data_IF_739394171681
#
_entry.id   IF_739394171681
#
_cell.length_a   1.000
_cell.length_b   1.000
_cell.length_c   1.000
_cell.angle_alpha   90.00
_cell.angle_beta   90.00
_cell.angle_gamma   90.00
#
_symmetry.space_group_name_H-M   'P 1'
#
loop_
_entity.id
_entity.type
_entity.pdbx_description
1 polymer ?
#
# COMPACT_ATOMS: atom_id res chain seq x y z
N UNK A 1 -19.10 -34.74 19.91
CA UNK A 1 -19.86 -34.56 18.80
C UNK A 1 -20.30 -33.50 18.53
N UNK A 2 -19.50 -32.04 19.53
CA UNK A 2 -19.68 -30.57 19.69
C UNK A 2 -18.67 -29.51 19.36
N UNK A 3 -18.03 -29.47 18.38
CA UNK A 3 -17.12 -28.84 17.91
C UNK A 3 -17.09 -28.01 17.02
N UNK A 4 -17.90 -28.43 15.48
CA UNK A 4 -17.96 -28.08 14.31
C UNK A 4 -18.71 -27.02 14.11
N UNK A 5 -19.86 -26.55 15.04
CA UNK A 5 -20.91 -25.60 15.27
C UNK A 5 -20.14 -24.36 15.49
N UNK A 6 -19.54 -24.22 17.04
CA UNK A 6 -18.96 -23.07 17.50
C UNK A 6 -17.68 -22.31 16.60
N UNK A 7 -16.88 -22.79 15.48
CA UNK A 7 -16.26 -22.56 14.88
C UNK A 7 -16.48 -21.87 13.59
N UNK A 8 -17.92 -22.11 13.10
CA UNK A 8 -18.48 -21.72 11.94
C UNK A 8 -19.08 -20.14 12.27
N UNK A 9 -19.92 -20.21 13.74
CA UNK A 9 -20.43 -18.73 14.12
C UNK A 9 -19.56 -17.28 14.54
N UNK A 10 -18.48 -18.08 14.81
CA UNK A 10 -16.61 -17.20 15.21
C UNK A 10 -16.20 -16.75 13.87
N UNK A 11 -16.48 -17.27 12.82
CA UNK A 11 -15.76 -16.93 11.70
C UNK A 11 -16.78 -16.29 10.72
N UNK A 12 -18.13 -16.46 11.11
CA UNK A 12 -18.95 -15.39 10.50
C UNK A 12 -19.07 -14.01 11.14
N UNK A 13 -18.92 -14.09 12.17
CA UNK A 13 -18.94 -12.97 12.90
C UNK A 13 -17.56 -11.78 12.51
N UNK A 14 -16.57 -12.54 12.65
CA UNK A 14 -15.42 -11.84 11.69
C UNK A 14 -15.50 -11.51 10.88
N UNK A 15 -15.81 -12.20 9.75
CA UNK A 15 -16.08 -11.84 7.94
C UNK A 15 -16.97 -10.79 7.88
N UNK A 16 -18.25 -10.59 9.10
CA UNK A 16 -18.98 -9.33 8.82
C UNK A 16 -18.08 -8.06 9.53
N UNK A 17 -17.29 -8.12 10.55
CA UNK A 17 -16.73 -7.02 11.09
C UNK A 17 -15.77 -6.65 10.23
N UNK A 18 -14.88 -7.65 9.19
CA UNK A 18 -13.68 -7.45 8.54
C UNK A 18 -14.75 -6.79 6.88
N UNK A 19 -16.10 -7.29 6.97
CA UNK A 19 -16.82 -6.41 5.25
C UNK A 19 -17.30 -4.86 5.98
N UNK A 20 -17.46 -5.33 7.21
CA UNK A 20 -18.03 -3.59 7.72
C UNK A 20 -16.42 -2.98 7.66
N UNK A 21 -15.28 -3.37 7.96
CA UNK A 21 -14.11 -2.25 8.21
C UNK A 21 -13.76 -2.21 6.54
N UNK A 22 -13.85 -2.47 5.61
CA UNK A 22 -13.67 -2.63 4.10
C UNK A 22 -14.92 -1.75 3.57
N UNK A 23 -16.22 -2.30 4.10
CA UNK A 23 -17.10 -1.15 2.73
C UNK A 23 -16.93 0.32 3.81
N UNK A 24 -16.65 0.14 5.14
CA UNK A 24 -15.86 1.45 6.23
C UNK A 24 -15.31 2.38 5.36
N UNK A 25 -14.29 1.67 4.86
CA UNK A 25 -13.07 2.27 4.26
C UNK A 25 -13.68 2.71 2.80
N UNK A 26 -14.40 1.93 2.09
CA UNK A 26 -14.57 1.73 0.49
C UNK A 26 -15.92 2.91 0.64
N UNK A 27 -16.39 3.01 1.97
CA UNK A 27 -17.44 4.51 1.90
C UNK A 27 -16.72 5.75 1.97
N UNK A 28 -15.68 5.63 3.48
CA UNK A 28 -15.22 6.90 3.15
C UNK A 28 -14.24 7.23 2.30
N UNK A 29 -13.17 6.75 1.59
CA UNK A 29 -13.13 6.29 0.14
C UNK A 29 -13.78 6.72 -1.10
N UNK A 30 -15.00 6.51 -0.99
CA UNK A 30 -16.22 6.99 -1.97
C UNK A 30 -16.60 8.90 -1.66
N UNK A 31 -16.92 8.47 0.02
CA UNK A 31 -17.09 10.39 0.49
C UNK A 31 -15.93 11.20 0.12
N UNK A 32 -15.25 10.27 0.01
CA UNK A 32 -13.56 11.62 -0.12
C UNK A 32 -13.89 12.02 -1.95
N UNK A 33 -13.68 10.87 -2.98
CA UNK A 33 -14.06 10.76 -3.81
C UNK A 33 -15.03 11.23 -4.54
N UNK A 34 -16.54 11.20 -3.26
CA UNK A 34 -17.22 12.61 -4.57
C UNK A 34 -17.68 14.02 -3.85
N UNK A 35 -16.64 13.85 -2.49
CA UNK A 35 -16.73 15.49 -2.47
C UNK A 35 -15.77 16.28 -3.08
N UNK A 36 -14.63 15.65 -3.56
CA UNK A 36 -13.84 16.04 -5.18
C UNK A 36 -14.88 16.51 -6.17
N UNK A 37 -16.14 15.19 -6.27
CA UNK A 37 -16.80 15.54 -7.53
C UNK A 37 -17.94 16.62 -7.26
N UNK A 38 -18.38 17.01 -6.20
CA UNK A 38 -19.59 18.30 -6.04
C UNK A 38 -19.17 19.92 -6.71
N UNK A 39 -18.70 19.97 -8.05
CA UNK A 39 -18.02 21.07 -8.69
C UNK A 39 -17.31 20.92 -9.52
N UNK A 40 -16.74 20.91 -10.20
CA UNK A 40 -15.90 21.37 -11.73
C UNK A 40 -15.60 20.08 -12.44
N UNK A 41 -16.26 19.71 -13.26
CA UNK A 41 -15.35 18.60 -14.57
C UNK A 41 -14.53 19.07 -14.46
N UNK A 42 -13.21 17.90 -13.68
CA UNK A 42 -11.85 18.15 -13.63
C UNK A 42 -11.65 17.35 -15.19
N UNK A 43 -10.68 18.26 -16.15
CA UNK A 43 -10.17 17.68 -17.36
C UNK A 43 -9.53 16.66 -16.66
N UNK A 44 -9.52 15.41 -16.88
CA UNK A 44 -8.77 13.59 -16.48
C UNK A 44 -7.30 14.20 -16.99
N UNK A 45 -6.88 14.90 -17.95
CA UNK A 45 -5.16 15.47 -18.14
C UNK A 45 -4.77 15.52 -17.29
N UNK A 46 -5.08 17.03 -16.82
CA UNK A 46 -4.24 18.01 -16.37
C UNK A 46 -4.27 17.50 -14.23
N UNK A 47 -4.99 16.69 -13.35
CA UNK A 47 -5.04 16.05 -12.31
C UNK A 47 -3.87 15.16 -12.20
N UNK A 48 -3.93 13.76 -13.13
CA UNK A 48 -2.62 13.18 -13.20
C UNK A 48 -1.32 13.96 -13.71
N UNK A 49 -1.44 14.59 -14.53
CA UNK A 49 -0.23 15.21 -14.87
C UNK A 49 0.19 15.90 -13.68
N UNK A 50 -0.35 16.78 -12.54
CA UNK A 50 0.06 17.12 -11.87
C UNK A 50 1.04 16.10 -10.93
N UNK A 51 0.26 14.92 -10.91
CA UNK A 51 0.48 14.28 -9.89
C UNK A 51 1.90 13.53 -10.64
N UNK A 52 2.02 13.43 -11.55
CA UNK A 52 3.01 12.81 -12.07
C UNK A 52 4.69 14.55 -12.33
N UNK A 53 3.78 15.21 -12.03
CA UNK A 53 4.70 16.13 -12.14
C UNK A 53 5.70 16.02 -10.90
N UNK A 54 4.90 15.65 -9.49
CA UNK A 54 6.05 15.20 -8.18
C UNK A 54 6.98 14.25 -8.93
N UNK A 55 6.80 13.21 -9.67
CA UNK A 55 7.49 11.94 -9.88
C UNK A 55 8.77 12.70 -10.82
N UNK A 56 8.27 13.42 -11.54
CA UNK A 56 9.32 14.10 -12.64
C UNK A 56 10.06 14.89 -11.57
N UNK A 57 9.76 15.45 -11.04
CA UNK A 57 10.81 16.27 -9.87
C UNK A 57 11.60 15.67 -8.80
N UNK A 58 10.95 14.48 -8.40
CA UNK A 58 12.05 13.66 -7.30
C UNK A 58 12.77 12.86 -8.23
N UNK A 59 12.60 12.42 -9.42
CA UNK A 59 13.42 11.83 -10.33
C UNK A 59 14.66 13.01 -10.66
N UNK A 60 14.61 13.87 -10.91
CA UNK A 60 15.67 14.49 -10.91
C UNK A 60 16.28 15.18 -9.97
N UNK A 61 15.91 15.37 -9.14
CA UNK A 61 16.47 15.35 -7.22
C UNK A 61 16.14 14.41 -6.24
N UNK A 62 16.85 13.70 -6.39
CA UNK A 62 16.17 12.44 -5.27
C UNK A 62 16.46 13.07 -3.96
N UNK A 63 17.17 14.04 -3.43
CA UNK A 63 17.79 14.13 -1.97
C UNK A 63 16.66 15.08 -1.73
N UNK A 64 15.99 15.78 -2.59
CA UNK A 64 14.60 16.51 -2.62
C UNK A 64 13.57 16.18 -1.43
N UNK A 65 13.37 17.32 -0.29
CA UNK A 65 12.68 16.33 0.57
C UNK A 65 11.24 17.45 0.70
N UNK A 66 10.68 18.42 0.07
CA UNK A 66 10.29 19.27 0.00
C UNK A 66 9.41 19.92 -1.64
N UNK A 67 8.37 20.09 -1.98
CA UNK A 67 7.86 20.67 -3.47
C UNK A 67 6.83 21.76 -3.03
N UNK A 68 7.30 22.31 -4.04
CA UNK A 68 5.96 23.81 -3.97
C UNK A 68 5.31 23.77 -5.10
N UNK A 69 4.24 24.49 -5.05
CA UNK A 69 2.76 24.20 -6.02
C UNK A 69 3.69 24.75 -6.99
N UNK A 70 4.25 25.96 -6.78
CA UNK A 70 4.67 26.59 -7.82
C UNK A 70 6.17 25.68 -8.90
N UNK A 71 6.78 24.85 -8.27
CA UNK A 71 7.64 24.01 -9.01
C UNK A 71 7.22 22.78 -9.37
N UNK A 72 5.78 22.42 -9.07
CA UNK A 72 4.72 21.47 -10.10
C UNK A 72 4.17 22.87 -11.30
N UNK A 73 3.85 23.85 -10.86
CA UNK A 73 3.13 24.26 -12.08
C UNK A 73 4.17 24.07 -12.88
N UNK A 74 5.31 25.19 -13.31
CA UNK A 74 6.66 25.34 -13.65
C UNK A 74 6.52 23.88 -14.56
N UNK A 75 6.70 23.18 -13.54
CA UNK A 75 7.21 21.87 -14.57
C UNK A 75 5.95 21.55 -15.50
N UNK A 76 4.73 21.33 -15.48
CA UNK A 76 3.49 21.35 -16.52
C UNK A 76 3.37 21.99 -17.49
N UNK A 77 3.52 23.51 -17.02
CA UNK A 77 3.70 24.43 -17.60
C UNK A 77 2.60 25.57 -17.46
N UNK A 78 1.63 25.66 -16.14
CA UNK A 78 0.76 26.26 -15.80
C UNK A 78 0.70 27.22 -14.56
N UNK A 79 -0.46 27.77 -13.83
CA UNK A 79 -0.07 28.90 -13.09
C UNK A 79 -0.10 27.85 -11.94
N UNK A 80 0.71 28.72 -10.72
CA UNK A 80 0.30 28.03 -9.43
C UNK A 80 -1.26 28.57 -9.41
N UNK A 81 -1.81 29.55 -9.41
CA UNK A 81 -3.06 30.05 -9.15
C UNK A 81 -4.40 28.68 -10.14
N UNK A 82 -3.88 28.08 -11.15
CA UNK A 82 -4.86 26.80 -11.61
C UNK A 82 -4.81 25.96 -11.15
N UNK A 83 -3.58 25.13 -10.47
CA UNK A 83 -3.60 24.03 -9.05
C UNK A 83 -4.37 24.43 -7.91
N UNK A 84 -4.13 25.55 -7.78
CA UNK A 84 -4.51 26.11 -5.90
C UNK A 84 -6.72 26.26 -6.24
N UNK A 85 -6.65 26.69 -7.36
CA UNK A 85 -8.15 26.98 -7.49
C UNK A 85 -9.06 25.82 -7.90
N UNK A 86 -8.34 24.65 -8.20
CA UNK A 86 -9.65 23.69 -9.01
C UNK A 86 -9.00 22.21 -8.89
N UNK A 87 -7.55 22.02 -8.21
CA UNK A 87 -6.84 20.31 -8.24
C UNK A 87 -6.65 20.27 -6.99
N UNK A 88 -5.56 20.89 -6.09
CA UNK A 88 -4.57 21.00 -4.60
C UNK A 88 -4.74 22.25 -4.37
N UNK A 89 -5.37 22.42 -2.58
CA UNK A 89 -4.62 23.93 -2.06
C UNK A 89 -3.56 23.88 -1.36
N UNK A 90 -2.70 22.60 -1.22
CA UNK A 90 -1.31 22.59 -1.25
C UNK A 90 -0.94 21.47 -1.31
N UNK A 91 0.81 21.10 -1.61
CA UNK A 91 1.21 19.73 -1.50
C UNK A 91 1.16 18.40 -1.20
N UNK A 92 1.39 18.87 0.59
CA UNK A 92 0.62 17.57 1.12
C UNK A 92 -0.93 16.52 0.17
N UNK A 93 -1.36 17.99 -0.56
CA UNK A 93 -3.17 17.18 -0.49
C UNK A 93 -2.95 16.28 -2.04
N UNK A 94 -1.56 16.70 -2.69
CA UNK A 94 -1.45 15.70 -3.66
C UNK A 94 -0.61 14.56 -3.42
N UNK A 95 0.61 14.57 -1.90
CA UNK A 95 1.41 12.88 -1.43
C UNK A 95 0.12 12.32 -0.98
N UNK A 96 -1.64 13.05 -0.24
CA UNK A 96 -2.22 12.18 0.03
C UNK A 96 -3.38 11.68 -1.05
N UNK A 97 -3.72 12.50 -2.51
CA UNK A 97 -3.88 11.86 -3.01
C UNK A 97 -2.99 10.98 -3.86
N UNK A 98 -1.79 10.82 -3.83
CA UNK A 98 -1.09 9.55 -4.74
C UNK A 98 -1.41 8.24 -3.68
N UNK A 99 -0.99 8.70 -2.10
CA UNK A 99 -1.33 7.54 -1.29
C UNK A 99 -2.52 6.69 -1.63
N UNK A 100 -3.60 7.39 -1.31
CA UNK A 100 -5.08 7.08 -1.95
C UNK A 100 -5.02 6.00 -3.14
N UNK A 101 -4.88 6.36 -4.00
CA UNK A 101 -4.56 6.07 -5.45
C UNK A 101 -3.81 4.40 -5.08
N UNK A 102 -2.28 4.79 -4.83
CA UNK A 102 -1.96 3.64 -4.92
C UNK A 102 -2.67 2.28 -3.46
N UNK A 103 -2.78 3.06 -2.09
CA UNK A 103 -3.48 1.95 -1.62
C UNK A 103 -5.55 1.41 -2.36
N UNK A 104 -6.05 2.22 -3.19
CA UNK A 104 -7.25 1.47 -3.31
C UNK A 104 -6.83 0.67 -4.45
N UNK A 105 -5.39 1.05 -5.47
CA UNK A 105 -5.05 -0.39 -6.47
C UNK A 105 -4.65 -1.83 -5.77
N UNK A 106 -3.66 -1.48 -4.50
CA UNK A 106 -2.88 -2.11 -4.30
C UNK A 106 -4.31 -3.14 -3.12
N UNK A 107 -4.95 -2.35 -2.26
CA UNK A 107 -5.57 -2.78 -0.97
C UNK A 107 -6.57 -3.61 -1.10
N UNK A 108 -7.41 -2.62 -2.28
CA UNK A 108 -8.91 -3.66 -2.53
C UNK A 108 -8.62 -5.07 -3.14
N UNK A 109 -7.52 -5.25 -4.20
CA UNK A 109 -7.83 -7.11 -4.31
C UNK A 109 -7.23 -7.67 -3.40
N UNK A 110 -5.92 -7.26 -2.08
CA UNK A 110 -6.11 -8.05 -1.52
C UNK A 110 -6.85 -8.09 -0.08
N UNK A 111 -8.05 -7.12 -0.27
CA UNK A 111 -8.67 -7.47 0.74
C UNK A 111 -10.05 -8.52 0.43
N UNK A 112 -10.27 -8.73 -1.08
CA UNK A 112 -11.01 -9.25 -1.80
C UNK A 112 -10.72 -10.75 -1.46
N UNK A 113 -9.46 -10.57 -1.74
CA UNK A 113 -8.68 -12.20 -1.69
C UNK A 113 -8.65 -12.60 -0.36
N UNK A 114 -8.37 -12.01 0.29
CA UNK A 114 -8.80 -12.52 2.19
C UNK A 114 -10.13 -13.02 2.46
N UNK A 115 -11.22 -12.11 1.96
CA UNK A 115 -12.35 -12.62 2.64
C UNK A 115 -13.13 -13.67 1.26
N UNK A 116 -12.13 -14.31 0.24
CA UNK A 116 -12.42 -15.44 -0.71
C UNK A 116 -11.40 -16.26 -0.14
N UNK A 117 -10.69 -16.38 1.12
CA UNK A 117 -9.67 -17.30 1.67
C UNK A 117 -10.24 -18.78 1.90
N UNK A 118 -10.06 -19.82 1.63
CA UNK A 118 -10.31 -20.96 1.66
C UNK A 118 -9.16 -21.85 2.51
N UNK A 119 -8.23 -20.88 3.24
CA UNK A 119 -7.38 -21.89 3.98
C UNK A 119 -5.79 -21.75 3.51
N UNK A 120 -5.76 -20.97 2.52
CA UNK A 120 -4.18 -20.47 2.53
C UNK A 120 -3.93 -19.78 3.02
N UNK A 121 -2.18 -19.71 3.09
CA UNK A 121 -1.29 -19.27 3.82
C UNK A 121 -1.57 -17.56 3.36
N UNK A 122 -1.17 -16.79 4.63
CA UNK A 122 -1.63 -15.42 4.35
C UNK A 122 -0.17 -14.62 3.13
N UNK A 123 0.76 -15.49 3.26
CA UNK A 123 1.64 -15.21 2.42
C UNK A 123 1.56 -15.30 0.96
N UNK A 124 0.81 -16.31 0.77
CA UNK A 124 0.34 -16.93 -0.73
C UNK A 124 -0.69 -15.87 -1.32
N UNK A 125 -1.59 -15.47 -0.21
CA UNK A 125 -2.66 -14.47 -1.02
C UNK A 125 -1.40 -12.66 -1.20
N UNK A 126 -0.58 -12.80 -0.27
CA UNK A 126 0.31 -11.84 -0.31
C UNK A 126 0.70 -11.38 -1.88
N UNK A 127 1.57 -13.05 -2.10
CA UNK A 127 1.86 -13.02 -3.33
C UNK A 127 1.19 -13.33 -4.59
N UNK A 128 -0.33 -13.53 -4.26
CA UNK A 128 -0.47 -13.94 -5.22
C UNK A 128 -1.38 -12.01 -5.79
N UNK A 129 -1.75 -11.72 -4.73
CA UNK A 129 -2.33 -10.04 -4.96
C UNK A 129 -1.50 -8.83 -5.26
N UNK A 130 -0.75 -8.72 -4.10
CA UNK A 130 -0.22 -7.61 -3.95
C UNK A 130 1.61 -7.49 -4.72
N UNK A 131 2.40 -8.54 -5.23
CA UNK A 131 3.29 -8.40 -5.73
C UNK A 131 2.97 -8.11 -6.77
N UNK A 132 1.67 -8.38 -8.13
CA UNK A 132 1.55 -8.26 -9.40
C UNK A 132 0.84 -7.04 -9.41
N UNK A 133 0.14 -6.16 -8.34
CA UNK A 133 -0.53 -4.68 -7.46
C UNK A 133 0.85 -3.84 -7.69
N UNK A 134 1.62 -4.15 -6.88
CA UNK A 134 2.83 -3.35 -6.75
C UNK A 134 3.62 -3.42 -7.98
N UNK A 135 3.78 -4.46 -9.07
CA UNK A 135 4.71 -4.41 -9.95
C UNK A 135 4.22 -3.48 -11.12
N UNK A 136 2.84 -3.51 -11.42
CA UNK A 136 1.81 -2.44 -11.71
C UNK A 136 2.29 -0.75 -11.84
N UNK A 137 2.12 -0.78 -10.37
CA UNK A 137 2.79 0.64 -9.89
C UNK A 137 4.25 0.75 -9.57
N UNK A 138 5.05 0.41 -9.76
CA UNK A 138 6.39 -0.07 -9.98
C UNK A 138 7.40 1.74 -10.00
N UNK A 139 6.52 2.46 -11.31
CA UNK A 139 7.81 3.83 -11.21
C UNK A 139 7.36 4.44 -10.18
N UNK A 140 6.07 4.29 -9.56
CA UNK A 140 5.52 5.57 -8.81
C UNK A 140 6.41 4.77 -7.36
N UNK A 141 6.09 3.78 -7.02
CA UNK A 141 6.79 3.19 -6.00
C UNK A 141 8.39 3.45 -5.82
N UNK A 142 8.99 3.07 -6.85
CA UNK A 142 10.36 3.25 -7.03
C UNK A 142 11.21 4.39 -6.74
N UNK A 143 10.21 5.63 -6.93
CA UNK A 143 10.68 7.00 -6.68
C UNK A 143 10.43 7.39 -5.19
N UNK A 144 8.85 6.98 -4.87
CA UNK A 144 8.59 6.98 -3.42
C UNK A 144 9.54 6.26 -2.23
N UNK A 145 9.78 4.84 -2.79
CA UNK A 145 11.17 4.42 -1.98
C UNK A 145 12.63 4.98 -1.96
N UNK A 146 12.54 5.61 -3.29
CA UNK A 146 14.48 5.78 -3.69
C UNK A 146 14.50 7.31 -3.60
N UNK A 147 13.62 8.02 -2.91
CA UNK A 147 13.71 9.42 -2.82
C UNK A 147 13.33 10.38 -2.28
N UNK A 148 13.75 10.98 -1.13
CA UNK A 148 13.45 11.89 -0.11
C UNK A 148 12.21 12.61 0.06
N UNK A 149 11.42 12.50 -1.42
CA UNK A 149 10.56 13.90 -1.42
C UNK A 149 8.92 13.38 -0.82
N UNK A 150 8.87 12.15 0.01
CA UNK A 150 7.71 11.66 0.63
C UNK A 150 8.32 10.95 2.07
N UNK A 151 8.33 11.82 3.06
CA UNK A 151 9.00 11.43 4.36
C UNK A 151 7.98 10.41 5.01
N UNK A 152 6.71 10.66 4.71
CA UNK A 152 5.51 9.97 5.50
C UNK A 152 5.39 8.67 4.74
N UNK A 153 5.99 8.12 3.49
CA UNK A 153 5.04 7.30 2.48
C UNK A 153 5.29 6.31 3.26
N UNK A 154 6.99 5.81 4.30
CA UNK A 154 6.79 4.66 5.00
C UNK A 154 5.69 4.38 6.39
N UNK A 155 5.24 5.64 7.08
CA UNK A 155 4.89 5.53 7.86
C UNK A 155 3.26 4.95 7.51
N UNK A 156 2.91 5.92 6.45
CA UNK A 156 1.59 5.67 6.02
C UNK A 156 0.89 4.38 5.88
N UNK A 157 2.05 3.44 5.21
CA UNK A 157 1.76 2.11 4.77
C UNK A 157 1.93 1.22 6.31
N UNK A 158 2.99 1.36 7.22
CA UNK A 158 2.91 0.92 8.39
C UNK A 158 1.42 0.81 8.89
N UNK A 159 1.24 2.13 9.30
CA UNK A 159 -0.01 2.25 10.06
C UNK A 159 -0.78 1.83 9.37
N UNK A 160 -1.19 1.44 7.82
CA UNK A 160 -2.16 1.12 7.11
C UNK A 160 -2.20 -0.50 6.97
N UNK A 161 -1.32 -1.24 7.19
CA UNK A 161 -1.05 -2.54 6.97
C UNK A 161 -1.04 -3.42 8.48
N UNK A 162 -0.28 -2.74 9.20
CA UNK A 162 -0.60 -3.29 10.72
C UNK A 162 -1.93 -3.17 11.14
N UNK A 163 -2.81 -1.60 11.11
CA UNK A 163 -4.11 -1.68 11.31
C UNK A 163 -4.61 -3.17 11.13
N UNK A 164 -5.02 -3.57 9.68
CA UNK A 164 -5.18 -4.36 8.97
C UNK A 164 -4.93 -5.58 9.48
N UNK A 165 -3.70 -5.97 9.13
CA UNK A 165 -3.09 -7.07 9.70
C UNK A 165 -3.36 -7.69 11.30
N UNK A 166 -3.57 -6.62 11.90
CA UNK A 166 -4.03 -6.42 13.48
C UNK A 166 -5.77 -7.07 13.48
N UNK A 167 -6.76 -6.84 12.59
CA UNK A 167 -7.85 -6.57 12.25
C UNK A 167 -8.21 -8.10 12.13
N UNK A 168 -7.48 -8.78 10.83
CA UNK A 168 -7.24 -10.38 10.72
C UNK A 168 -6.82 -11.20 11.65
N UNK A 169 -6.23 -10.75 12.64
CA UNK A 169 -5.12 -11.67 13.79
C UNK A 169 -5.88 -11.30 14.79
N UNK A 170 -6.80 -10.44 15.15
CA UNK A 170 -7.49 -10.93 17.21
C UNK A 170 -7.94 -12.29 17.04
N UNK A 171 -7.73 -12.88 16.32
CA UNK A 171 -7.82 -14.66 16.87
C UNK A 171 -6.72 -15.49 16.72
N UNK A 172 -5.59 -15.48 16.17
CA UNK A 172 -4.48 -15.51 15.97
C UNK A 172 -3.53 -16.37 17.27
N UNK A 173 -3.42 -17.50 18.17
CA UNK A 173 -2.64 -17.49 19.18
C UNK A 173 -1.32 -17.19 18.89
N UNK A 174 -0.58 -16.64 19.37
CA UNK A 174 1.06 -16.10 18.84
C UNK A 174 2.03 -17.17 19.88
N UNK A 175 2.40 -17.85 20.22
CA UNK A 175 3.27 -18.89 20.96
C UNK A 175 4.41 -18.54 20.75
N UNK A 176 4.57 -17.12 20.53
CA UNK A 176 6.20 -16.65 20.41
C UNK A 176 6.35 -15.93 21.52
N UNK A 177 7.76 -15.31 21.97
CA UNK A 177 8.10 -14.34 22.99
C UNK A 177 7.66 -13.39 23.08
N UNK A 178 7.48 -12.54 21.36
CA UNK A 178 6.81 -11.21 21.49
C UNK A 178 5.42 -11.19 21.49
N UNK A 179 4.89 -9.93 22.50
CA UNK A 179 2.95 -10.26 21.90
C UNK A 179 2.47 -9.58 20.49
N UNK A 180 1.53 -10.27 20.35
CA UNK A 180 0.84 -10.56 18.77
C UNK A 180 1.06 -8.86 18.03
N UNK A 181 0.91 -7.89 18.54
CA UNK A 181 1.03 -6.27 18.42
C UNK A 181 2.65 -6.29 17.83
N UNK A 182 3.27 -6.66 18.48
CA UNK A 182 5.17 -6.02 18.20
C UNK A 182 5.50 -7.35 17.09
N UNK A 183 4.89 -8.32 17.34
CA UNK A 183 5.30 -9.11 16.14
C UNK A 183 4.75 -8.84 14.95
N UNK A 184 3.27 -8.39 14.80
CA UNK A 184 2.83 -8.13 13.22
C UNK A 184 3.39 -6.61 12.99
N UNK A 185 3.79 -5.96 13.67
CA UNK A 185 5.02 -4.40 13.48
C UNK A 185 5.85 -5.06 12.68
N UNK A 186 7.06 -6.00 13.46
CA UNK A 186 8.33 -6.84 13.12
C UNK A 186 7.95 -7.16 11.53
N UNK A 187 6.85 -8.06 11.52
CA UNK A 187 6.09 -9.05 10.02
C UNK A 187 6.22 -7.62 8.86
N UNK A 188 5.16 -6.97 9.31
CA UNK A 188 4.65 -5.97 8.02
C UNK A 188 6.17 -5.04 7.36
N UNK A 189 7.05 -4.49 8.48
CA UNK A 189 8.11 -4.37 7.94
C UNK A 189 9.28 -4.72 7.54
N UNK A 190 9.17 -6.45 7.72
CA UNK A 190 10.10 -7.22 6.93
C UNK A 190 9.45 -7.48 5.53
N UNK A 191 7.93 -7.51 5.61
CA UNK A 191 7.78 -7.59 4.14
C UNK A 191 7.84 -6.41 3.09
N UNK A 192 7.26 -5.37 3.81
CA UNK A 192 7.64 -3.68 3.31
C UNK A 192 9.54 -3.64 3.16
N UNK A 193 10.48 -4.38 3.52
CA UNK A 193 11.57 -4.16 3.66
C UNK A 193 11.94 -5.11 1.84
N UNK A 194 11.32 -6.34 2.08
CA UNK A 194 11.27 -7.32 0.77
C UNK A 194 11.02 -6.61 -0.20
N UNK A 195 9.90 -5.92 -0.41
CA UNK A 195 8.94 -5.09 -1.40
C UNK A 195 9.62 -4.32 -2.11
N UNK A 196 10.13 -2.90 -0.88
CA UNK A 196 11.27 -1.92 -1.31
C UNK A 196 12.26 -1.99 -1.61
N UNK A 197 13.44 -3.39 -1.16
CA UNK A 197 14.13 -3.63 -2.38
C UNK A 197 13.80 -4.38 -3.41
N UNK A 198 12.96 -4.86 -3.86
CA UNK A 198 12.32 -5.51 -5.33
C UNK A 198 12.16 -4.65 -5.98
N UNK A 199 11.56 -3.91 -5.54
CA UNK A 199 10.88 -2.29 -6.93
C UNK A 199 12.21 -1.40 -6.55
N UNK A 200 13.00 -1.27 -5.77
CA UNK A 200 14.27 -0.19 -5.98
C UNK A 200 15.24 -0.45 -7.02
N UNK A 201 15.39 -2.32 -7.78
CA UNK A 201 15.99 -2.19 -8.98
C UNK A 201 15.44 -1.64 -9.71
N UNK A 202 16.73 -1.22 -11.03
CA UNK A 202 16.60 -0.45 -12.09
C UNK A 202 15.65 -1.44 -13.13
N UNK A 203 15.47 -2.84 -13.02
CA UNK A 203 15.22 -3.75 -13.59
C UNK A 203 14.42 -4.39 -12.29
N UNK A 204 13.67 -4.69 -11.76
CA UNK A 204 12.78 -5.60 -10.54
C UNK A 204 12.12 -6.62 -11.73
N UNK A 205 13.23 -7.93 -11.18
CA UNK A 205 12.12 -9.37 -11.64
C UNK A 205 10.48 -9.11 -11.72
N UNK A 206 10.32 -10.09 -13.02
CA UNK A 206 9.12 -10.50 -12.73
C UNK A 206 8.28 -11.10 -11.51
N UNK A 207 6.66 -10.16 -11.84
CA UNK A 207 6.26 -10.83 -10.31
C UNK A 207 6.20 -12.76 -10.02
N UNK A 208 6.11 -13.18 -11.36
CA UNK A 208 6.21 -14.96 -12.06
C UNK A 208 7.42 -15.59 -11.12
N UNK A 209 8.42 -14.82 -11.07
CA UNK A 209 9.73 -14.93 -10.50
C UNK A 209 9.79 -14.46 -8.77
N UNK A 210 9.47 -13.16 -8.94
CA UNK A 210 9.68 -12.46 -7.37
C UNK A 210 8.59 -13.37 -6.38
N UNK A 211 7.22 -13.73 -6.73
CA UNK A 211 6.82 -14.35 -6.20
C UNK A 211 7.60 -15.99 -5.50
N UNK A 212 8.47 -16.67 -6.59
CA UNK A 212 8.73 -17.51 -6.01
C UNK A 212 10.05 -17.39 -4.89
N UNK A 213 10.64 -16.36 -5.14
CA UNK A 213 11.75 -15.73 -4.23
C UNK A 213 11.01 -15.80 -2.69
N UNK A 214 9.78 -14.61 -2.79
CA UNK A 214 8.99 -14.27 -1.99
C UNK A 214 8.56 -15.45 -1.02
N UNK A 215 8.08 -15.95 -1.50
CA UNK A 215 7.33 -17.17 -0.94
C UNK A 215 8.92 -18.24 0.18
N UNK A 216 10.14 -18.07 -0.67
CA UNK A 216 10.90 -19.19 -0.09
C UNK A 216 11.32 -17.99 1.05
N UNK A 217 11.55 -16.87 0.72
CA UNK A 217 12.19 -15.69 1.81
C UNK A 217 10.93 -15.85 2.92
N UNK A 218 9.69 -15.95 2.96
CA UNK A 218 8.88 -15.97 3.63
C UNK A 218 8.72 -17.19 4.76
N UNK A 219 9.32 -18.47 3.99
CA UNK A 219 8.75 -19.62 4.44
C UNK A 219 10.27 -20.68 4.62
N UNK A 220 11.02 -19.95 4.73
CA UNK A 220 12.49 -20.07 5.38
C UNK A 220 12.95 -19.41 6.55
N UNK A 221 14.18 -19.45 7.31
CA UNK A 221 14.73 -19.28 8.26
C UNK A 221 15.77 -18.27 7.53
N UNK A 222 16.18 -16.99 7.88
CA UNK A 222 16.99 -16.36 7.02
C UNK A 222 18.59 -16.44 7.53
N UNK A 223 18.74 -17.84 8.61
CA UNK A 223 20.12 -17.93 8.73
C UNK A 223 20.70 -19.57 7.32
N UNK A 224 19.27 -19.75 6.97
CA UNK A 224 19.35 -21.40 6.31
C UNK A 224 19.02 -20.44 4.83
N UNK A 225 18.89 -19.26 4.44
CA UNK A 225 18.76 -18.79 2.88
C UNK A 225 20.63 -18.19 3.06
N UNK A 226 21.01 -17.81 3.69
CA UNK A 226 23.06 -17.13 3.83
C UNK A 226 23.37 -18.84 4.21
N UNK A 227 23.71 -19.38 3.27
CA UNK A 227 25.01 -20.31 3.30
C UNK A 227 26.03 -19.87 4.15
N UNK A 228 26.53 -19.56 5.15
CA UNK A 228 27.91 -19.48 5.80
C UNK A 228 28.32 -21.11 6.14
N UNK A 229 29.24 -21.28 5.16
CA UNK A 229 29.98 -22.30 5.62
C UNK A 229 31.16 -22.00 6.73
#
# INVERSE_FOLDING_TARGET
>A
MFSKSFFSLKFIDFFDKMLTFCNFIRIKLYYNHNYIRGGLRMVKGTHENIINAIFRIASKNPEKDRISLTEVANEINITRQAIYSKHFSCTNDIFEEIHNIIDEHIFNNFCEALQNNNGESIYSIIAETLIPSIYKHRHWLKILYTTSIDPNWRTFLRSRYVKITMTISDKAENNGPLNTEKFINIMCEYIMAIFANWISDDFPTPPSVFKKEFLLIMNTSPIKLINIK
#
